data_IF_623212586468
#
_entry.id   IF_623212586468
#
_cell.length_a   1.000
_cell.length_b   1.000
_cell.length_c   1.000
_cell.angle_alpha   90.00
_cell.angle_beta   90.00
_cell.angle_gamma   90.00
#
_symmetry.space_group_name_H-M   'P 1'
#
loop_
_entity.id
_entity.type
_entity.pdbx_description
1 polymer ?
#
# COMPACT_ATOMS: atom_id res chain seq x y z
N UNK A 1 18.12 10.56 -12.82
CA UNK A 1 16.47 10.65 -13.14
C UNK A 1 15.20 9.71 -12.65
N UNK A 2 14.54 9.69 -11.84
CA UNK A 2 13.90 8.97 -10.73
C UNK A 2 12.88 8.34 -12.05
N UNK A 3 13.02 6.67 -11.68
CA UNK A 3 11.73 5.77 -12.64
C UNK A 3 11.60 4.41 -11.33
N UNK A 4 10.17 4.46 -11.42
CA UNK A 4 9.33 3.84 -10.71
C UNK A 4 9.08 2.39 -11.51
N UNK A 5 9.40 1.67 -11.71
CA UNK A 5 9.14 0.19 -12.15
C UNK A 5 7.82 -0.16 -11.50
N UNK A 6 6.46 -0.36 -12.32
CA UNK A 6 5.81 -1.44 -11.84
C UNK A 6 4.38 -0.84 -12.24
N UNK A 7 3.09 -1.59 -12.55
CA UNK A 7 1.73 -1.21 -12.81
C UNK A 7 0.68 -0.76 -11.79
N UNK A 8 0.22 0.57 -12.10
CA UNK A 8 -0.55 1.11 -10.60
C UNK A 8 -1.14 0.23 -9.75
N UNK A 9 -1.94 -1.11 -10.62
CA UNK A 9 -3.09 -1.95 -10.36
C UNK A 9 -2.89 -2.70 -8.87
N UNK A 10 -0.85 -2.54 -8.91
CA UNK A 10 -0.33 -3.21 -7.71
C UNK A 10 -0.34 -2.50 -6.38
N UNK A 11 -1.22 -2.95 -5.36
CA UNK A 11 -1.41 -1.74 -4.28
C UNK A 11 0.54 -1.54 -3.56
N UNK A 12 1.42 -2.23 -3.76
CA UNK A 12 2.86 -2.12 -3.37
C UNK A 12 3.28 -0.91 -4.38
N UNK A 13 2.70 -1.03 -5.68
CA UNK A 13 3.37 0.38 -6.39
C UNK A 13 2.82 1.32 -6.05
N UNK A 14 0.95 1.36 -5.79
CA UNK A 14 0.11 2.45 -5.38
C UNK A 14 0.88 3.14 -4.33
N UNK A 15 1.39 2.80 -2.74
CA UNK A 15 2.61 3.32 -2.24
C UNK A 15 3.45 3.88 -2.42
N UNK A 16 4.16 3.83 -3.03
CA UNK A 16 5.21 4.29 -3.78
C UNK A 16 4.80 5.38 -4.57
N UNK A 17 4.06 5.16 -5.56
CA UNK A 17 3.34 6.15 -6.12
C UNK A 17 2.59 7.30 -5.38
N UNK A 18 1.86 6.76 -4.52
CA UNK A 18 1.20 8.20 -3.31
C UNK A 18 2.52 9.05 -2.62
N UNK A 19 4.06 8.33 -2.61
CA UNK A 19 4.80 8.64 -1.42
C UNK A 19 5.21 9.97 -2.43
N UNK A 20 5.54 9.45 -3.95
CA UNK A 20 6.52 10.50 -4.61
C UNK A 20 5.28 11.44 -4.87
N UNK A 21 4.09 11.34 -5.32
CA UNK A 21 3.17 12.68 -5.57
C UNK A 21 3.37 13.26 -4.17
N UNK A 22 2.97 12.97 -3.18
CA UNK A 22 3.13 13.20 -1.66
C UNK A 22 4.08 14.71 -1.98
N UNK A 23 5.47 14.29 -2.01
CA UNK A 23 6.39 14.67 -1.87
C UNK A 23 6.68 15.73 -3.39
N UNK A 24 5.57 15.54 -4.35
CA UNK A 24 5.86 16.55 -5.54
C UNK A 24 7.17 15.96 -6.32
N UNK A 25 7.63 15.17 -6.04
CA UNK A 25 8.85 14.38 -7.05
C UNK A 25 8.57 14.27 -8.25
N UNK A 26 9.00 14.51 -9.58
CA UNK A 26 9.33 14.01 -10.49
C UNK A 26 9.73 12.55 -10.55
N UNK A 27 8.86 11.72 -11.32
CA UNK A 27 9.50 10.70 -11.54
C UNK A 27 9.06 10.31 -13.12
N UNK A 28 9.41 9.30 -13.69
CA UNK A 28 8.80 8.27 -14.97
C UNK A 28 8.19 6.72 -14.22
N UNK A 29 6.71 6.44 -14.63
CA UNK A 29 6.51 5.45 -14.54
C UNK A 29 6.58 4.40 -15.63
N UNK A 30 7.12 3.26 -15.32
CA UNK A 30 7.53 2.40 -16.17
C UNK A 30 6.83 1.09 -16.09
N UNK A 31 5.76 0.54 -16.93
CA UNK A 31 4.81 -0.75 -16.57
C UNK A 31 5.85 -2.32 -16.21
N UNK A 32 5.27 -2.43 -15.39
CA UNK A 32 6.18 -3.92 -15.14
C UNK A 32 5.63 -4.70 -14.32
N UNK A 33 5.34 -5.71 -14.24
CA UNK A 33 4.30 -7.39 -13.60
C UNK A 33 2.92 -7.16 -13.88
N UNK A 34 2.74 -8.68 -13.59
CA UNK A 34 1.38 -9.21 -13.89
C UNK A 34 1.36 -9.31 -15.85
N UNK A 35 0.27 -8.45 -16.35
CA UNK A 35 0.31 -8.54 -17.93
C UNK A 35 1.16 -7.89 -18.91
N UNK A 36 2.10 -6.97 -17.88
CA UNK A 36 3.20 -6.21 -18.23
C UNK A 36 4.52 -6.93 -18.67
N UNK A 37 4.48 -8.62 -18.06
CA UNK A 37 6.26 -8.75 -18.42
C UNK A 37 7.23 -8.41 -17.40
N UNK A 38 8.19 -8.38 -18.43
CA UNK A 38 9.30 -7.91 -17.62
C UNK A 38 9.88 -8.46 -15.87
N UNK A 39 9.03 -8.34 -15.27
CA UNK A 39 9.73 -8.87 -13.96
C UNK A 39 10.88 -10.52 -14.04
N UNK A 40 10.90 -11.09 -15.33
CA UNK A 40 11.91 -12.53 -14.79
C UNK A 40 12.90 -11.99 -16.34
N UNK A 41 13.21 -10.94 -16.81
CA UNK A 41 13.63 -10.42 -18.15
C UNK A 41 15.36 -10.25 -16.91
N UNK A 42 16.81 -10.52 -17.45
CA UNK A 42 17.75 -10.47 -16.98
C UNK A 42 17.81 -9.33 -16.19
N UNK A 43 17.87 -8.01 -16.82
CA UNK A 43 17.90 -6.59 -16.55
C UNK A 43 17.40 -6.51 -15.58
N UNK A 44 15.85 -6.84 -15.56
CA UNK A 44 15.18 -6.35 -14.62
C UNK A 44 15.18 -7.57 -13.13
N UNK A 45 15.78 -8.38 -13.21
CA UNK A 45 16.28 -9.53 -12.35
C UNK A 45 17.62 -8.94 -11.26
N UNK A 46 18.52 -8.30 -12.23
CA UNK A 46 19.03 -7.61 -11.74
C UNK A 46 19.43 -6.12 -10.53
N UNK A 47 18.10 -5.39 -11.06
CA UNK A 47 17.16 -4.77 -9.90
C UNK A 47 16.73 -5.31 -8.89
N UNK A 48 15.79 -6.02 -9.06
CA UNK A 48 14.87 -6.82 -8.45
C UNK A 48 15.17 -8.63 -7.82
N UNK A 49 15.86 -9.20 -7.85
CA UNK A 49 15.95 -10.79 -7.34
C UNK A 49 14.85 -11.51 -7.41
N UNK A 50 13.53 -10.87 -6.76
CA UNK A 50 12.19 -11.13 -6.27
C UNK A 50 11.82 -11.41 -7.58
N UNK A 51 11.96 -10.79 -8.42
CA UNK A 51 10.92 -10.66 -9.70
C UNK A 51 9.53 -9.94 -9.34
N UNK A 52 9.54 -9.13 -8.64
CA UNK A 52 8.58 -8.01 -8.03
C UNK A 52 8.60 -6.74 -8.29
N UNK A 53 7.28 -6.23 -7.81
CA UNK A 53 7.43 -4.66 -8.54
C UNK A 53 6.88 -4.02 -7.10
N UNK A 54 7.02 -2.78 -6.70
CA UNK A 54 8.17 -1.71 -7.04
C UNK A 54 9.10 -1.99 -7.18
N UNK A 55 9.90 -1.57 -7.93
CA UNK A 55 11.39 -0.90 -7.94
C UNK A 55 11.25 0.65 -8.26
N UNK A 56 12.27 1.39 -7.19
CA UNK A 56 12.71 2.67 -7.35
C UNK A 56 13.86 2.43 -8.06
N UNK A 57 14.59 3.44 -8.75
CA UNK A 57 15.70 3.93 -9.46
C UNK A 57 15.89 5.09 -9.39
N UNK A 58 17.04 5.87 -8.93
CA UNK A 58 17.39 6.96 -8.87
C UNK A 58 18.90 7.12 -8.79
N UNK A 59 19.38 8.00 -9.59
CA UNK A 59 20.85 8.30 -9.82
C UNK A 59 21.73 7.51 -9.43
N UNK A 60 21.29 6.08 -9.88
CA UNK A 60 22.65 4.85 -9.95
C UNK A 60 21.77 4.03 -8.68
N UNK A 61 21.42 4.42 -7.89
CA UNK A 61 20.88 3.99 -6.85
C UNK A 61 19.70 3.06 -7.10
N UNK A 62 19.22 1.74 -7.08
CA UNK A 62 18.27 0.91 -6.92
C UNK A 62 17.27 0.48 -5.63
N UNK A 63 16.52 0.53 -5.57
CA UNK A 63 15.68 0.23 -4.19
C UNK A 63 14.04 -0.57 -4.68
N UNK A 64 14.23 -2.02 -4.15
CA UNK A 64 13.15 -2.54 -3.74
C UNK A 64 12.45 -2.91 -2.79
N UNK A 65 11.39 -3.41 -2.25
CA UNK A 65 10.52 -3.33 -1.00
C UNK A 65 9.49 -2.18 -1.28
N UNK A 66 8.12 -1.53 -1.49
CA UNK A 66 7.76 -1.04 -1.15
C UNK A 66 7.60 0.03 0.06
N UNK A 67 7.74 -0.72 1.35
CA UNK A 67 7.61 0.03 2.52
C UNK A 67 9.32 0.75 2.81
N UNK A 68 10.47 0.19 2.28
CA UNK A 68 11.55 0.20 2.08
C UNK A 68 11.71 1.87 1.50
N UNK A 69 11.15 1.72 0.05
CA UNK A 69 10.64 2.97 -0.84
C UNK A 69 10.01 4.33 0.21
N UNK A 70 8.80 3.70 0.33
CA UNK A 70 8.10 5.00 1.43
C UNK A 70 8.97 5.54 2.69
N UNK A 71 9.99 4.45 3.43
CA UNK A 71 10.81 5.12 4.19
C UNK A 71 12.33 6.16 3.63
N UNK A 72 12.90 5.34 2.18
CA UNK A 72 13.29 6.12 1.72
C UNK A 72 13.04 7.68 1.25
N UNK A 73 12.33 7.31 0.65
CA UNK A 73 11.89 8.84 0.06
C UNK A 73 10.83 9.98 1.89
N UNK A 74 10.67 9.52 2.80
CA UNK A 74 10.24 10.15 3.37
C UNK A 74 10.99 10.83 4.29
N UNK A 75 12.45 9.99 4.61
CA UNK A 75 13.28 10.53 5.31
C UNK A 75 14.45 11.17 4.17
N UNK A 76 14.40 11.04 3.03
CA UNK A 76 14.91 11.92 2.27
C UNK A 76 14.69 13.28 2.35
N UNK A 77 13.28 13.35 2.78
CA UNK A 77 12.92 14.80 2.46
C UNK A 77 12.13 14.91 3.63
N UNK A 78 12.67 15.18 4.82
CA UNK A 78 12.50 15.36 6.38
C UNK A 78 11.46 16.60 6.70
N UNK A 79 11.91 17.73 6.05
CA UNK A 79 11.05 19.13 5.85
C UNK A 79 9.55 18.72 5.64
N UNK A 80 9.52 17.86 4.71
CA UNK A 80 7.71 17.35 4.33
C UNK A 80 7.03 17.01 5.49
N UNK A 81 7.77 16.27 6.22
CA UNK A 81 7.16 15.65 7.75
C UNK A 81 6.47 14.23 7.41
N UNK A 82 6.39 13.84 6.38
CA UNK A 82 6.00 12.30 6.04
C UNK A 82 6.51 11.45 7.08
N UNK A 83 7.66 11.53 7.35
CA UNK A 83 8.29 10.69 9.18
C UNK A 83 8.50 11.70 9.84
N UNK A 84 8.03 10.93 11.02
CA UNK A 84 7.97 12.18 12.47
C UNK A 84 9.85 11.65 12.51
N UNK A 85 10.21 12.70 13.31
CA UNK A 85 11.38 13.35 13.78
C UNK A 85 11.74 12.69 15.40
N UNK A 86 10.36 12.79 15.92
CA UNK A 86 10.56 12.16 17.35
C UNK A 86 10.88 10.29 17.47
N UNK A 87 11.91 9.92 17.84
CA UNK A 87 11.83 8.85 17.41
C UNK A 87 10.96 7.34 18.51
N UNK A 88 9.92 7.96 19.19
CA UNK A 88 9.28 6.73 19.16
C UNK A 88 7.50 7.42 18.14
N UNK A 89 7.64 8.35 17.77
CA UNK A 89 6.51 8.19 16.98
C UNK A 89 6.78 7.62 15.44
N UNK A 90 8.62 7.80 15.43
CA UNK A 90 8.97 7.01 13.90
C UNK A 90 8.76 5.21 14.20
N UNK A 91 8.87 4.44 15.24
CA UNK A 91 9.00 3.55 15.74
C UNK A 91 7.70 2.59 15.55
N UNK A 92 6.54 4.18 15.68
CA UNK A 92 4.98 3.45 15.95
C UNK A 92 4.69 3.76 14.23
N UNK A 93 5.11 4.34 13.74
CA UNK A 93 4.90 4.40 12.08
C UNK A 93 5.83 3.19 11.39
N UNK A 94 6.99 2.68 11.86
CA UNK A 94 7.42 1.68 11.70
C UNK A 94 6.36 0.53 12.34
N UNK A 95 5.63 0.41 13.21
CA UNK A 95 5.04 -0.54 13.91
C UNK A 95 3.62 -1.02 12.45
N UNK A 96 3.24 0.07 12.41
CA UNK A 96 2.07 0.11 11.26
C UNK A 96 2.59 -0.22 9.55
N UNK A 97 3.81 0.26 9.21
CA UNK A 97 3.99 -0.08 8.16
C UNK A 97 4.39 -1.68 8.43
N UNK A 98 4.95 -2.06 8.82
CA UNK A 98 5.25 -3.85 9.15
C UNK A 98 4.03 -4.37 9.10
N UNK A 99 3.06 -4.27 10.41
CA UNK A 99 1.76 -4.79 10.43
C UNK A 99 0.73 -4.75 9.36
N UNK A 100 0.94 -3.67 8.19
CA UNK A 100 0.52 -3.41 7.14
C UNK A 100 0.89 -4.67 5.91
N UNK A 101 1.93 -5.08 6.42
CA UNK A 101 3.04 -5.83 5.15
C UNK A 101 2.70 -7.36 5.66
N UNK A 102 3.09 -7.80 6.73
CA UNK A 102 2.90 -8.79 7.50
C UNK A 102 1.88 -9.37 7.97
N UNK A 103 0.37 -8.46 8.27
CA UNK A 103 -0.57 -9.07 8.36
C UNK A 103 -1.54 -8.46 7.88
N UNK A 104 -1.88 -7.57 7.46
CA UNK A 104 -3.16 -6.69 7.02
C UNK A 104 -3.06 -7.28 4.98
N UNK A 105 -2.36 -7.12 4.49
CA UNK A 105 -1.77 -7.65 3.24
C UNK A 105 -1.96 -9.11 2.79
N UNK A 106 -1.38 -9.68 3.62
CA UNK A 106 -1.46 -11.58 3.78
C UNK A 106 -3.40 -11.84 4.09
N UNK A 107 -3.53 -11.04 5.14
CA UNK A 107 -5.63 -11.68 5.32
C UNK A 107 -5.99 -11.08 4.50
N UNK A 108 -5.98 -9.78 3.30
CA UNK A 108 -6.39 -9.42 2.32
C UNK A 108 -6.61 -10.78 0.95
N UNK A 109 -5.33 -11.31 0.88
CA UNK A 109 -4.43 -11.82 -0.61
C UNK A 109 -5.56 -12.66 -1.04
N UNK A 110 -6.18 -13.64 -0.72
CA UNK A 110 -6.63 -15.20 -1.25
C UNK A 110 -7.58 -14.50 -1.49
N UNK A 111 -8.63 -13.62 -0.34
CA UNK A 111 -10.01 -13.00 -0.92
C UNK A 111 -9.52 -12.50 -2.36
N UNK A 112 -8.91 -10.98 -2.29
CA UNK A 112 -8.67 -10.25 -4.01
C UNK A 112 -8.41 -11.19 -4.93
N UNK A 113 -7.61 -12.29 -4.40
CA UNK A 113 -7.10 -13.35 -5.87
C UNK A 113 -8.37 -13.99 -6.29
N UNK A 114 -9.20 -14.69 -4.85
CA UNK A 114 -10.12 -15.34 -5.43
C UNK A 114 -11.47 -14.44 -6.28
N UNK A 115 -11.43 -13.36 -5.71
CA UNK A 115 -12.64 -12.68 -5.93
C UNK A 115 -11.99 -11.88 -7.34
N UNK A 116 -11.02 -11.44 -7.76
CA UNK A 116 -10.98 -10.29 -8.86
C UNK A 116 -9.78 -11.02 -9.91
N UNK A 117 -8.90 -12.34 -9.56
CA UNK A 117 -8.19 -12.93 -10.37
C UNK A 117 -8.52 -14.30 -10.57
N UNK A 118 -9.73 -14.59 -10.03
CA UNK A 118 -9.85 -16.00 -10.20
C UNK A 118 -11.31 -15.76 -10.91
N UNK A 119 -11.53 -16.53 -12.39
CA UNK A 119 -13.01 -17.08 -12.98
C UNK A 119 -13.93 -17.27 -11.96
N UNK A 120 -15.03 -16.92 -12.19
CA UNK A 120 -16.48 -16.67 -10.68
C UNK A 120 -16.25 -18.48 -10.88
N UNK A 121 -16.47 -19.30 -11.88
CA UNK A 121 -16.27 -20.68 -11.74
C UNK A 121 -15.76 -21.78 -11.53
N UNK A 122 -14.74 -20.62 -11.17
CA UNK A 122 -13.14 -21.30 -10.22
C UNK A 122 -13.24 -21.17 -8.97
N UNK A 123 -13.51 -20.29 -8.55
CA UNK A 123 -13.73 -19.68 -7.08
C UNK A 123 -13.56 -20.77 -5.86
N UNK A 124 -12.73 -20.32 -5.34
CA UNK A 124 -13.32 -20.90 -3.94
C UNK A 124 -13.43 -20.64 -2.88
N UNK A 125 -14.84 -20.61 -2.47
CA UNK A 125 -15.71 -19.90 -1.65
C UNK A 125 -14.73 -20.21 0.01
N UNK A 126 -14.36 -21.26 0.57
CA UNK A 126 -13.95 -21.50 1.73
C UNK A 126 -12.54 -20.32 1.84
N UNK A 127 -11.91 -20.73 1.00
CA UNK A 127 -10.95 -19.66 0.38
C UNK A 127 -11.30 -17.94 0.95
N UNK A 128 -11.88 -17.63 0.42
CA UNK A 128 -12.62 -16.51 0.51
C UNK A 128 -13.11 -16.32 2.01
N UNK A 129 -14.08 -17.04 2.36
CA UNK A 129 -14.50 -17.26 3.55
C UNK A 129 -12.99 -16.56 4.56
N UNK A 130 -12.19 -17.38 4.72
CA UNK A 130 -10.91 -17.57 6.08
C UNK A 130 -10.16 -16.41 5.52
N UNK A 131 -10.04 -15.45 4.41
CA UNK A 131 -9.65 -14.78 3.87
C UNK A 131 -10.33 -13.36 4.37
N UNK A 132 -11.81 -13.16 4.60
CA UNK A 132 -12.67 -12.10 4.73
C UNK A 132 -13.00 -12.50 6.41
N UNK A 133 -12.78 -13.53 6.88
CA UNK A 133 -12.97 -13.67 8.59
C UNK A 133 -11.86 -13.31 9.14
N UNK A 134 -10.50 -13.31 8.53
CA UNK A 134 -8.93 -12.68 8.94
C UNK A 134 -8.87 -11.25 8.35
N UNK A 135 -9.62 -10.68 7.45
CA UNK A 135 -9.55 -9.21 7.26
C UNK A 135 -10.51 -8.41 8.30
N UNK A 136 -11.68 -9.05 8.11
CA UNK A 136 -12.29 -8.05 9.58
C UNK A 136 -11.25 -8.02 10.47
N UNK A 137 -11.11 -9.13 10.92
CA UNK A 137 -10.11 -8.83 12.54
C UNK A 137 -9.36 -7.93 12.39
N UNK A 138 -8.69 -7.85 11.01
CA UNK A 138 -7.49 -6.85 11.00
C UNK A 138 -7.86 -5.28 10.70
N UNK A 139 -9.82 -5.12 10.12
CA UNK A 139 -10.61 -3.90 10.34
C UNK A 139 -10.74 -3.84 11.52
N UNK A 140 -11.21 -4.60 12.44
CA UNK A 140 -11.48 -4.12 13.75
C UNK A 140 -10.23 -3.76 14.72
N UNK A 141 -9.36 -4.21 14.38
CA UNK A 141 -7.74 -3.55 14.73
C UNK A 141 -7.61 -2.35 14.46
N UNK A 142 -8.41 -1.76 13.33
CA UNK A 142 -7.80 -0.56 12.27
C UNK A 142 -9.18 0.24 13.21
N UNK A 143 -9.89 -0.23 12.85
CA UNK A 143 -11.17 0.87 13.62
C UNK A 143 -11.13 0.90 15.00
N UNK A 144 -10.76 0.09 15.89
CA UNK A 144 -10.51 0.31 17.47
C UNK A 144 -9.57 1.58 17.36
N UNK A 145 -8.18 1.24 16.95
CA UNK A 145 -6.97 2.15 16.68
C UNK A 145 -7.40 3.65 16.62
N UNK A 146 -8.24 3.75 15.46
CA UNK A 146 -8.66 4.77 14.78
C UNK A 146 -9.89 5.58 15.56
N UNK A 147 -10.93 5.01 16.29
CA UNK A 147 -11.14 5.60 17.16
C UNK A 147 -10.42 6.83 17.97
N UNK A 148 -10.98 8.12 17.61
CA UNK A 148 -10.70 9.25 18.10
C UNK A 148 -9.23 9.76 17.57
N UNK A 149 -8.47 9.36 16.61
CA UNK A 149 -7.40 9.57 15.73
C UNK A 149 -7.60 9.97 14.25
N UNK A 150 -6.95 11.48 13.53
CA UNK A 150 -7.07 11.48 12.83
C UNK A 150 -6.39 10.83 12.15
N UNK A 151 -5.33 10.25 11.93
CA UNK A 151 -4.51 9.55 11.56
C UNK A 151 -3.79 8.33 12.35
N UNK A 152 -2.96 7.74 11.82
CA UNK A 152 -2.05 6.44 11.82
C UNK A 152 -1.26 6.53 13.44
N UNK A 153 -0.73 7.66 13.19
CA UNK A 153 0.52 8.10 14.61
C UNK A 153 0.67 9.43 14.40
N UNK A 154 0.09 10.13 15.86
CA UNK A 154 0.32 11.52 16.31
C UNK A 154 -1.61 11.77 15.56
N UNK A 155 -1.03 13.45 15.48
CA UNK A 155 -1.67 13.92 14.88
C UNK A 155 -1.94 14.74 13.02
N UNK A 156 -0.53 14.06 13.09
CA UNK A 156 -0.69 14.21 11.03
C UNK A 156 -0.19 12.96 10.62
N UNK A 157 -0.93 13.05 9.18
CA UNK A 157 -0.60 12.24 8.21
C UNK A 157 0.81 11.74 7.61
N UNK A 158 1.49 10.34 7.65
CA UNK A 158 2.43 9.95 7.63
C UNK A 158 2.83 8.56 6.82
N UNK A 159 3.31 8.18 6.16
CA UNK A 159 4.01 6.92 5.31
C UNK A 159 2.92 5.63 6.09
N UNK A 160 2.96 5.73 7.20
CA UNK A 160 1.89 4.51 8.01
C UNK A 160 0.65 4.76 7.71
N UNK A 161 -0.21 6.00 6.88
CA UNK A 161 -1.40 6.05 6.69
C UNK A 161 -1.25 5.82 5.17
N UNK A 162 -0.45 6.07 4.43
CA UNK A 162 -0.04 5.56 3.06
C UNK A 162 -0.34 3.72 2.76
N UNK A 163 1.15 3.26 4.03
CA UNK A 163 0.80 2.06 3.69
C UNK A 163 -0.84 1.35 4.07
N UNK A 164 -1.06 1.77 4.95
CA UNK A 164 -1.95 1.11 5.55
C UNK A 164 -3.71 1.17 4.64
N UNK A 165 -3.73 2.99 4.18
CA UNK A 165 -4.67 3.69 3.59
C UNK A 165 -4.56 2.60 1.91
N UNK A 166 -3.50 2.07 1.28
CA UNK A 166 -3.38 1.62 0.36
C UNK A 166 -4.12 -0.18 0.46
N UNK A 167 -3.85 -0.78 1.61
CA UNK A 167 -4.11 -1.95 1.52
C UNK A 167 -5.87 -2.09 2.01
N UNK A 168 -6.08 -0.92 2.96
CA UNK A 168 -7.99 -0.55 3.06
C UNK A 168 -8.49 -0.40 2.05
N UNK A 169 -7.88 0.57 1.00
CA UNK A 169 -8.51 0.57 -0.36
C UNK A 169 -8.99 -0.54 -1.15
N UNK A 170 -7.67 -1.17 -0.96
CA UNK A 170 -8.38 -2.63 -1.73
C UNK A 170 -9.49 -3.36 -1.05
N UNK A 171 -9.07 -3.89 0.24
CA UNK A 171 -10.07 -4.66 1.26
C UNK A 171 -11.71 -3.29 1.18
N UNK A 172 -11.87 -2.55 1.17
CA UNK A 172 -13.13 -1.75 0.96
C UNK A 172 -13.97 -1.96 -0.20
N UNK A 173 -13.08 -2.27 -1.47
CA UNK A 173 -13.53 -2.49 -3.14
C UNK A 173 -13.44 -3.97 -3.42
N UNK A 174 -13.14 -5.32 -2.38
CA UNK A 174 -13.93 -6.23 -2.87
C UNK A 174 -15.36 -6.49 -2.69
N UNK A 175 -15.97 -7.23 -3.68
CA UNK A 175 -17.33 -7.53 -3.59
C UNK A 175 -17.44 -9.42 -2.12
N UNK A 176 -17.72 -8.52 -1.79
CA UNK A 176 -17.24 -9.67 -0.39
C UNK A 176 -18.67 -8.79 0.62
N UNK A 177 -18.90 -9.50 1.96
CA UNK A 177 -20.01 -8.97 2.67
C UNK A 177 -18.63 -8.32 3.68
N UNK A 178 -19.00 -7.24 4.41
CA UNK A 178 -18.02 -6.48 5.61
C UNK A 178 -18.84 -5.68 6.36
N UNK A 179 -18.38 -6.19 7.88
CA UNK A 179 -19.07 -5.22 9.24
C UNK A 179 -18.57 -4.09 8.72
N UNK A 180 -19.21 -2.71 8.89
CA UNK A 180 -19.08 -1.19 8.65
C UNK A 180 -18.49 -0.89 10.02
N UNK A 181 -17.55 -0.39 9.58
CA UNK A 181 -15.99 0.54 10.85
C UNK A 181 -15.89 2.18 10.31
N UNK A 182 -17.45 2.33 11.01
CA UNK A 182 -17.05 4.08 11.24
C UNK A 182 -15.83 4.27 10.99
N UNK A 183 -14.99 4.03 12.17
CA UNK A 183 -13.46 5.14 12.34
C UNK A 183 -12.65 4.65 11.21
N UNK A 184 -12.27 3.71 11.37
CA UNK A 184 -12.14 2.99 9.65
C UNK A 184 -12.77 3.87 8.70
N UNK A 185 -13.44 3.57 8.35
CA UNK A 185 -14.86 4.42 7.30
C UNK A 185 -14.25 6.11 7.01
N UNK A 186 -14.48 7.03 8.10
CA UNK A 186 -13.57 8.19 8.40
C UNK A 186 -12.45 8.21 8.23
N UNK A 187 -11.39 8.00 8.82
CA UNK A 187 -10.34 7.89 8.15
C UNK A 187 -10.45 8.38 6.77
N UNK A 188 -10.62 6.48 6.38
CA UNK A 188 -9.86 6.20 4.88
C UNK A 188 -10.78 7.50 4.22
N UNK A 189 -11.97 7.92 3.98
CA UNK A 189 -12.38 9.18 3.85
C UNK A 189 -11.37 9.97 3.54
N UNK A 190 -11.42 10.38 4.60
CA UNK A 190 -9.81 11.72 5.46
C UNK A 190 -8.59 11.70 4.12
N UNK A 191 -8.36 10.08 4.19
CA UNK A 191 -6.82 10.31 3.23
C UNK A 191 -6.98 10.23 2.01
N UNK A 192 -8.87 9.96 1.55
CA UNK A 192 -8.54 9.76 -0.17
C UNK A 192 -9.22 10.84 -0.45
N UNK A 193 -9.60 12.11 0.66
CA UNK A 193 -9.26 13.55 0.09
C UNK A 193 -8.04 14.60 -0.02
N UNK A 194 -6.80 13.73 -0.18
CA UNK A 194 -5.10 14.04 -0.83
C UNK A 194 -5.27 13.69 -2.01
N UNK A 195 -4.66 15.01 -2.61
CA UNK A 195 -4.49 14.90 -4.18
C UNK A 195 -3.68 13.81 -4.49
N UNK A 196 -2.61 13.49 -4.04
CA UNK A 196 -1.82 12.55 -4.32
C UNK A 196 -2.31 10.80 -4.16
N UNK A 197 -3.54 10.75 -3.31
CA UNK A 197 -4.22 9.78 -3.05
C UNK A 197 -5.23 9.46 -4.52
N UNK A 198 -5.65 10.76 -4.98
CA UNK A 198 -6.27 10.17 -6.30
C UNK A 198 -5.50 9.66 -7.36
N UNK A 199 -4.11 10.06 -7.78
CA UNK A 199 -3.10 9.89 -8.73
C UNK A 199 -3.02 7.92 -8.44
N UNK A 200 -2.60 7.45 -6.28
CA UNK A 200 -2.51 6.55 -6.48
C UNK A 200 -3.03 5.62 -6.45
N UNK A 201 -4.48 5.76 -5.97
CA UNK A 201 -5.58 4.73 -5.29
C UNK A 201 -6.35 5.15 -6.80
N UNK A 202 -6.40 4.23 -8.02
CA UNK A 202 -7.55 4.74 -8.93
C UNK A 202 -8.66 3.85 -8.70
N UNK A 203 -9.98 3.69 -9.03
CA UNK A 203 -11.07 2.46 -8.76
C UNK A 203 -10.60 1.35 -9.44
N UNK A 204 -10.90 0.15 -8.33
CA UNK A 204 -10.50 -1.22 -8.92
C UNK A 204 -11.20 -1.11 -9.79
N UNK A 205 -10.89 -2.04 -10.82
CA UNK A 205 -11.52 -2.74 -12.08
C UNK A 205 -11.18 -4.11 -12.47
#
# INVERSE_FOLDING_TARGET
>A
MRRLWGRLSSVNVQKAVWGLEELGLPYERVEAGGAFGRVRDPDYVAMNPNGLVPVLEEDGFVLWESNAILRHLARGHEAHGLWPGDPRAAALTDQWLDWQATRFTPATRDAFWQTVRTPADRRDQATIDRSVAASEECAAILDAHLMGRAYMVGERFTVADIAVAAATHRWLHLDVPRIERPALRAWYARVRERPAASVALPPLS
#
